data_IF_016125994741
#
_entry.id   IF_016125994741
#
_cell.length_a   1.000
_cell.length_b   1.000
_cell.length_c   1.000
_cell.angle_alpha   90.00
_cell.angle_beta   90.00
_cell.angle_gamma   90.00
#
_symmetry.space_group_name_H-M   'P 1'
#
loop_
_entity.id
_entity.type
_entity.pdbx_description
1 polymer ?
#
# COMPACT_ATOMS: atom_id res chain seq x y z
N UNK A 1 16.43 0.89 -5.05
CA UNK A 1 16.24 2.10 -5.89
C UNK A 1 14.96 2.09 -6.96
N UNK A 2 13.96 3.23 -6.86
CA UNK A 2 12.73 2.95 -7.96
C UNK A 2 13.50 3.33 -9.10
N UNK A 3 13.23 2.33 -10.50
CA UNK A 3 13.54 2.55 -11.35
C UNK A 3 12.62 2.32 -12.50
N UNK A 4 12.55 3.06 -13.94
CA UNK A 4 11.75 2.43 -14.66
C UNK A 4 11.68 0.90 -14.75
N UNK A 5 12.69 -0.04 -14.92
CA UNK A 5 12.46 -0.99 -15.40
C UNK A 5 12.02 -1.91 -14.27
N UNK A 6 12.01 -1.49 -13.17
CA UNK A 6 11.72 -2.25 -12.04
C UNK A 6 9.70 -1.77 -11.85
N UNK A 7 9.52 -0.43 -12.52
CA UNK A 7 8.35 -0.43 -12.49
C UNK A 7 7.41 -1.50 -13.12
N UNK A 8 7.83 -1.34 -14.88
CA UNK A 8 7.96 -2.26 -15.96
C UNK A 8 7.47 -3.88 -15.06
N UNK A 9 8.62 -4.36 -14.82
CA UNK A 9 8.38 -5.87 -14.44
C UNK A 9 7.80 -5.55 -13.05
N UNK A 10 7.38 -5.04 -12.47
CA UNK A 10 5.92 -4.64 -11.31
C UNK A 10 4.61 -4.89 -12.03
N UNK A 11 4.72 -4.11 -13.10
CA UNK A 11 3.59 -3.91 -13.63
C UNK A 11 3.21 -4.99 -14.43
N UNK A 12 4.04 -6.06 -15.20
CA UNK A 12 3.41 -6.94 -15.31
C UNK A 12 3.10 -8.09 -14.53
N UNK A 13 3.89 -8.51 -13.31
CA UNK A 13 3.64 -8.88 -12.53
C UNK A 13 2.44 -9.08 -11.61
N UNK A 14 2.23 -7.74 -11.23
CA UNK A 14 0.52 -7.26 -10.51
C UNK A 14 -0.50 -7.91 -11.36
N UNK A 15 -0.39 -7.77 -13.04
CA UNK A 15 -1.50 -8.28 -13.94
C UNK A 15 -2.16 -9.80 -13.53
N UNK A 16 -1.56 -10.47 -12.88
CA UNK A 16 -1.92 -12.18 -12.36
C UNK A 16 -2.86 -11.56 -11.14
N UNK A 17 -2.83 -10.67 -10.34
CA UNK A 17 -3.60 -10.71 -8.77
C UNK A 17 -4.53 -9.12 -9.01
N UNK A 18 -4.49 -8.34 -9.75
CA UNK A 18 -5.43 -7.40 -9.59
C UNK A 18 -6.80 -7.12 -10.89
N UNK A 19 -7.23 -6.62 -10.56
CA UNK A 19 -8.92 -6.46 -10.82
C UNK A 19 -8.31 -4.76 -11.61
N UNK A 20 -8.84 -4.66 -13.01
CA UNK A 20 -8.70 -3.84 -13.38
C UNK A 20 -9.48 -2.62 -13.13
N UNK A 21 -8.62 -1.88 -13.08
CA UNK A 21 -9.36 -0.49 -12.37
C UNK A 21 -9.74 0.69 -13.05
N UNK A 22 -10.34 0.99 -14.39
CA UNK A 22 -10.23 1.92 -15.06
C UNK A 22 -10.52 2.92 -14.64
N UNK A 23 -9.95 4.06 -15.29
CA UNK A 23 -10.51 5.61 -14.84
C UNK A 23 -11.77 5.90 -14.77
N UNK A 24 -12.39 6.45 -14.05
CA UNK A 24 -13.86 6.66 -14.09
C UNK A 24 -13.87 8.09 -14.19
N UNK A 25 -14.58 9.07 -15.35
CA UNK A 25 -14.88 10.59 -15.27
C UNK A 25 -15.52 10.93 -14.71
N UNK A 26 -15.64 12.02 -13.70
CA UNK A 26 -16.63 12.54 -12.58
C UNK A 26 -16.75 13.49 -12.96
N UNK A 27 -18.07 13.73 -13.75
CA UNK A 27 -19.11 14.73 -14.25
C UNK A 27 -19.14 15.72 -13.30
N UNK A 28 -19.62 15.17 -11.59
CA UNK A 28 -20.29 16.32 -10.58
C UNK A 28 -18.78 16.84 -10.16
N UNK A 29 -17.09 16.72 -10.26
CA UNK A 29 -16.04 16.86 -9.68
C UNK A 29 -15.58 17.41 -10.74
N UNK A 30 -15.61 16.92 -12.17
CA UNK A 30 -15.45 18.43 -13.03
C UNK A 30 -15.81 19.64 -13.41
N UNK A 31 -17.57 19.67 -13.26
CA UNK A 31 -18.10 20.80 -12.76
C UNK A 31 -17.86 21.71 -11.47
N UNK A 32 -17.46 21.10 -10.79
CA UNK A 32 -17.07 21.74 -9.57
C UNK A 32 -16.11 22.51 -9.34
N UNK A 33 -15.00 21.73 -10.28
CA UNK A 33 -13.41 22.56 -9.93
C UNK A 33 -13.05 23.12 -11.33
N UNK A 34 -14.22 23.16 -12.87
CA UNK A 34 -13.55 23.83 -13.90
C UNK A 34 -12.16 22.62 -14.34
N UNK A 35 -11.98 21.40 -13.85
CA UNK A 35 -10.97 20.69 -13.93
C UNK A 35 -11.85 19.15 -15.11
N UNK A 36 -11.21 18.51 -15.77
CA UNK A 36 -11.30 16.94 -16.24
C UNK A 36 -10.79 16.06 -15.10
N UNK A 37 -12.07 15.78 -13.99
CA UNK A 37 -10.95 14.91 -12.94
C UNK A 37 -11.85 13.16 -12.94
N UNK A 38 -10.71 12.80 -12.92
CA UNK A 38 -11.01 11.44 -12.76
C UNK A 38 -10.61 10.29 -11.72
N UNK A 39 -12.13 9.17 -11.36
CA UNK A 39 -10.92 8.64 -10.33
C UNK A 39 -10.19 6.90 -10.64
N UNK A 40 -9.21 6.66 -10.18
CA UNK A 40 -8.92 5.38 -10.23
C UNK A 40 -8.97 4.79 -8.78
N UNK A 41 -10.31 3.94 -8.78
CA UNK A 41 -10.69 3.02 -7.85
C UNK A 41 -10.60 2.11 -7.24
N UNK A 42 -9.03 2.06 -6.66
CA UNK A 42 -7.96 0.64 -6.06
C UNK A 42 -8.99 0.26 -5.01
N UNK A 43 -10.17 0.74 -4.23
CA UNK A 43 -10.98 0.37 -3.26
C UNK A 43 -12.21 -0.52 -4.06
N UNK A 44 -11.88 -0.51 -5.67
CA UNK A 44 -12.79 -2.00 -6.09
C UNK A 44 -11.47 -3.55 -6.25
N UNK A 45 -10.85 -3.52 -5.56
CA UNK A 45 -9.74 -4.62 -5.58
C UNK A 45 -10.61 -5.45 -4.88
N UNK A 46 -9.83 -6.97 -5.01
CA UNK A 46 -10.53 -8.14 -4.27
C UNK A 46 -10.50 -7.99 -2.67
N UNK A 47 -9.46 -7.36 -2.07
CA UNK A 47 -8.80 -6.74 -0.82
C UNK A 47 -9.64 -5.21 -0.35
N UNK A 48 -10.25 -4.60 -1.33
CA UNK A 48 -10.96 -3.21 -1.03
C UNK A 48 -10.03 -2.10 -1.21
N UNK A 49 -8.56 -2.53 -1.60
CA UNK A 49 -7.70 -1.58 -1.68
C UNK A 49 -6.29 -2.10 -2.58
N UNK A 50 -5.29 -1.08 -3.17
CA UNK A 50 -4.43 -0.98 -3.88
C UNK A 50 -3.09 -1.96 -3.11
N UNK A 51 -3.47 -1.95 -1.80
CA UNK A 51 -2.35 -2.67 -0.90
C UNK A 51 -1.91 -4.38 -1.43
N UNK A 52 -2.62 -4.51 -1.74
CA UNK A 52 -2.65 -6.03 -2.69
C UNK A 52 -1.38 -5.93 -3.88
N UNK A 53 -1.50 -4.86 -4.73
CA UNK A 53 0.21 -4.99 -5.75
C UNK A 53 1.38 -4.93 -4.82
N UNK A 54 1.52 -4.14 -4.10
CA UNK A 54 3.10 -4.05 -3.67
C UNK A 54 3.37 -5.36 -2.93
N UNK A 55 1.82 -6.05 -1.93
CA UNK A 55 2.08 -7.07 -1.01
C UNK A 55 2.57 -8.37 -2.21
N UNK A 56 1.96 -8.32 -3.54
CA UNK A 56 2.00 -9.58 -4.39
C UNK A 56 3.46 -9.41 -5.19
N UNK A 57 3.92 -8.17 -5.23
CA UNK A 57 4.79 -7.87 -6.49
C UNK A 57 6.37 -8.11 -4.91
N UNK A 58 6.49 -7.81 -4.23
CA UNK A 58 7.29 -8.03 -3.15
C UNK A 58 7.59 -9.70 -3.19
N UNK A 59 5.99 -10.34 -2.91
CA UNK A 59 6.30 -11.69 -2.81
C UNK A 59 6.69 -12.31 -4.02
N UNK A 60 6.59 -12.04 -5.20
CA UNK A 60 7.38 -12.57 -6.27
C UNK A 60 8.75 -12.13 -6.47
N UNK A 61 9.61 -10.99 -6.02
CA UNK A 61 10.73 -11.14 -5.76
C UNK A 61 11.26 -12.22 -4.74
N UNK A 62 11.17 -12.75 -3.61
CA UNK A 62 11.59 -13.62 -2.89
C UNK A 62 11.97 -14.39 -3.54
N UNK A 63 12.91 -15.09 -2.97
CA UNK A 63 13.23 -16.47 -3.26
C UNK A 63 12.09 -17.67 -3.28
N UNK A 64 12.77 -18.97 -3.52
CA UNK A 64 12.14 -19.91 -2.93
C UNK A 64 12.39 -20.60 -1.31
N UNK A 65 13.60 -20.16 -1.05
CA UNK A 65 13.84 -20.52 0.51
C UNK A 65 13.14 -19.65 0.95
N UNK A 66 13.14 -18.29 0.83
CA UNK A 66 12.09 -17.22 1.42
C UNK A 66 10.79 -17.03 2.15
N UNK A 67 10.36 -18.31 0.55
CA UNK A 67 8.85 -18.45 0.45
C UNK A 67 8.81 -19.10 1.92
N UNK A 68 9.01 -20.29 1.43
CA UNK A 68 9.32 -21.38 2.40
C UNK A 68 9.27 -20.92 3.97
N UNK A 69 10.63 -20.30 4.27
CA UNK A 69 10.27 -19.60 5.85
C UNK A 69 9.04 -19.04 6.12
N UNK A 70 8.22 -18.15 5.02
CA UNK A 70 6.89 -17.75 5.49
C UNK A 70 6.74 -16.13 5.33
N UNK A 71 6.10 -15.48 5.71
CA UNK A 71 5.58 -14.10 5.68
C UNK A 71 5.41 -13.73 7.31
N UNK A 72 5.80 -12.18 7.56
CA UNK A 72 5.33 -11.81 8.57
C UNK A 72 5.12 -10.48 8.68
N UNK A 73 3.64 -9.86 8.51
CA UNK A 73 3.43 -8.47 8.71
C UNK A 73 2.40 -8.04 10.09
N UNK A 74 2.24 -6.49 10.18
CA UNK A 74 1.88 -5.80 10.92
C UNK A 74 0.88 -4.88 10.24
N UNK A 75 -0.41 -5.42 10.50
CA UNK A 75 -1.55 -4.45 10.44
C UNK A 75 -2.57 -4.51 10.64
N UNK A 76 -3.46 -3.84 10.99
CA UNK A 76 -4.90 -4.12 11.30
C UNK A 76 -5.65 -4.02 10.30
N UNK A 77 -5.56 -3.46 9.13
CA UNK A 77 -6.34 -2.92 8.28
C UNK A 77 -6.10 -3.28 6.44
N UNK A 78 -5.85 -2.63 5.69
CA UNK A 78 -5.69 -3.11 4.08
C UNK A 78 -4.52 -3.54 3.94
N UNK A 79 -3.31 -3.82 4.27
CA UNK A 79 -2.08 -4.12 3.94
C UNK A 79 -2.28 -5.75 4.83
N UNK A 80 -2.47 -5.79 5.85
CA UNK A 80 -3.07 -7.55 6.22
C UNK A 80 -4.07 -8.34 5.25
N UNK A 81 -4.68 -7.08 4.98
CA UNK A 81 -5.93 -8.27 3.61
C UNK A 81 -5.16 -8.40 2.53
N UNK A 82 -3.89 -7.68 1.97
CA UNK A 82 -3.00 -7.53 0.82
C UNK A 82 -1.93 -8.70 0.84
N UNK A 83 -1.36 -8.84 1.88
CA UNK A 83 -0.13 -9.94 2.03
C UNK A 83 -1.04 -10.89 2.57
N UNK A 84 -2.12 -11.28 3.28
CA UNK A 84 -2.78 -12.88 3.34
C UNK A 84 -3.23 -13.06 1.83
N UNK A 85 -3.73 -12.06 1.36
CA UNK A 85 -4.57 -12.52 0.41
C UNK A 85 -3.07 -12.61 -1.22
N UNK A 86 -2.04 -12.22 -0.90
CA UNK A 86 -0.81 -12.30 -2.01
C UNK A 86 -0.43 -13.47 -1.60
N UNK A 87 -0.01 -13.86 -0.72
CA UNK A 87 -0.10 -15.28 0.21
C UNK A 87 -0.36 -16.37 0.27
N UNK A 88 -1.74 -16.24 0.04
CA UNK A 88 -2.69 -17.20 -0.77
C UNK A 88 -2.22 -17.91 -1.76
N UNK A 89 -2.37 -16.64 -2.92
CA UNK A 89 -2.15 -17.32 -4.31
C UNK A 89 -0.65 -17.99 -4.47
N UNK A 90 0.15 -17.34 -3.75
CA UNK A 90 2.05 -17.74 -4.17
C UNK A 90 1.75 -19.16 -2.99
N UNK A 91 0.71 -19.80 -2.36
CA UNK A 91 0.83 -20.90 -1.23
C UNK A 91 1.65 -21.19 -0.07
N UNK A 92 2.35 -19.21 0.07
CA UNK A 92 3.22 -19.18 1.32
C UNK A 92 2.14 -18.95 2.56
N UNK A 93 3.23 -19.61 3.46
CA UNK A 93 2.29 -19.19 5.30
C UNK A 93 2.35 -17.82 5.23
N UNK A 94 1.50 -17.41 6.45
CA UNK A 94 1.52 -15.76 6.71
C UNK A 94 1.09 -15.72 7.56
N UNK A 95 2.03 -14.88 8.44
CA UNK A 95 1.50 -14.55 9.94
C UNK A 95 1.31 -12.86 9.81
N UNK A 96 0.29 -12.14 10.59
CA UNK A 96 -0.30 -11.26 10.58
C UNK A 96 -0.54 -10.66 11.79
N UNK A 97 0.28 -10.20 12.82
CA UNK A 97 -0.07 -9.53 13.94
C UNK A 97 -0.32 -7.98 14.05
N UNK A 98 -1.54 -8.10 14.71
CA UNK A 98 -2.66 -6.84 14.98
C UNK A 98 -3.07 -6.60 16.77
N UNK A 99 -2.99 -5.32 17.41
CA UNK A 99 -3.92 -4.91 18.09
C UNK A 99 -4.63 -5.53 18.51
N UNK A 100 -4.91 -6.08 19.74
CA UNK A 100 -5.86 -6.70 20.70
C UNK A 100 -7.37 -6.09 20.39
N UNK A 101 -7.02 -4.39 20.12
CA UNK A 101 -8.06 -3.99 19.84
C UNK A 101 -8.82 -3.85 18.56
N UNK A 102 -7.89 -4.33 17.63
CA UNK A 102 -8.72 -4.32 16.10
C UNK A 102 -10.20 -5.36 15.81
N UNK A 103 -11.28 -4.63 15.24
CA UNK A 103 -12.39 -5.38 15.49
C UNK A 103 -12.50 -6.91 14.31
N UNK A 104 -13.44 -7.49 15.49
CA UNK A 104 -13.51 -8.81 15.06
C UNK A 104 -13.70 -9.12 13.25
N UNK A 105 -14.64 -8.03 12.19
CA UNK A 105 -14.59 -8.00 10.93
C UNK A 105 -13.67 -7.83 10.48
N UNK A 106 -12.16 -7.44 10.58
CA UNK A 106 -10.92 -7.18 9.93
C UNK A 106 -9.73 -8.33 10.19
N UNK A 107 -9.92 -8.70 11.87
CA UNK A 107 -9.42 -10.46 11.97
C UNK A 107 -9.98 -11.13 11.13
N UNK A 108 -11.47 -11.35 10.74
CA UNK A 108 -11.63 -12.21 10.19
C UNK A 108 -12.09 -12.38 9.05
N UNK A 109 -11.91 -10.98 8.15
CA UNK A 109 -11.28 -10.73 6.85
C UNK A 109 -9.58 -11.75 6.44
N UNK A 110 -8.66 -11.34 7.00
CA UNK A 110 -7.46 -11.86 7.58
C UNK A 110 -7.64 -13.23 7.44
N UNK A 111 -8.16 -13.83 8.31
CA UNK A 111 -7.90 -15.14 8.40
C UNK A 111 -8.54 -16.13 7.27
N UNK A 112 -10.01 -15.28 6.62
CA UNK A 112 -10.51 -15.64 5.41
C UNK A 112 -9.81 -15.55 4.22
N UNK A 113 -8.75 -15.15 3.92
CA UNK A 113 -7.79 -15.12 3.19
C UNK A 113 -6.77 -16.48 3.13
N UNK A 114 -6.91 -17.52 4.38
CA UNK A 114 -5.40 -17.91 4.75
C UNK A 114 -4.51 -17.80 6.04
N UNK A 115 -4.30 -16.36 6.25
CA UNK A 115 -3.26 -16.49 7.21
C UNK A 115 -3.70 -16.35 8.89
N UNK A 116 -2.73 -17.00 9.42
CA UNK A 116 -2.32 -16.95 10.80
C UNK A 116 -2.59 -15.05 11.17
N UNK A 117 -3.97 -14.50 12.31
CA UNK A 117 -3.67 -13.89 12.62
C UNK A 117 -2.95 -14.11 13.92
N UNK A 118 -2.29 -13.10 14.70
CA UNK A 118 -1.62 -13.01 16.15
C UNK A 118 -2.44 -11.62 16.53
N UNK A 119 -3.11 -11.62 18.14
CA UNK A 119 -3.17 -10.74 18.24
C UNK A 119 -2.14 -10.30 19.52
N UNK A 120 -1.69 -9.17 19.63
CA UNK A 120 -0.52 -8.83 20.14
C UNK A 120 -0.37 -7.17 20.62
N UNK A 121 -0.39 -6.85 21.89
CA UNK A 121 -0.42 -4.88 22.29
C UNK A 121 -1.61 -4.49 22.01
N UNK A 122 -1.71 -3.33 22.26
CA UNK A 122 -3.02 -1.87 22.20
C UNK A 122 -3.09 -1.46 21.33
N UNK A 123 -1.92 -1.13 20.87
CA UNK A 123 -1.77 0.05 19.66
C UNK A 123 -0.95 -0.50 18.38
N UNK A 124 -0.79 0.05 17.25
CA UNK A 124 0.12 -0.79 16.23
C UNK A 124 1.75 -0.78 16.25
N UNK A 125 2.22 0.03 17.25
CA UNK A 125 3.61 -0.07 17.49
C UNK A 125 4.14 -1.49 18.24
N UNK A 126 3.23 -1.42 19.41
CA UNK A 126 3.51 -3.18 20.12
C UNK A 126 3.57 -4.44 19.10
N UNK A 127 1.97 -4.14 18.18
CA UNK A 127 1.94 -5.10 17.33
C UNK A 127 3.29 -5.41 15.95
N UNK A 128 3.59 -4.15 15.87
CA UNK A 128 4.54 -4.31 14.65
C UNK A 128 6.27 -4.68 15.20
N UNK A 129 6.06 -4.24 16.25
CA UNK A 129 8.05 -4.65 17.31
C UNK A 129 7.51 -6.16 17.49
N UNK A 130 6.32 -6.93 18.41
CA UNK A 130 6.35 -8.06 18.10
C UNK A 130 6.72 -8.58 16.69
N UNK A 131 6.01 -8.22 15.82
CA UNK A 131 6.29 -8.88 14.62
C UNK A 131 7.10 -8.66 13.77
N UNK A 132 7.97 -7.88 13.98
CA UNK A 132 9.56 -8.25 13.74
C UNK A 132 10.61 -9.00 14.52
N UNK A 133 9.88 -9.39 15.82
CA UNK A 133 11.00 -10.12 16.15
C UNK A 133 10.55 -11.14 16.20
N UNK A 134 9.37 -11.75 15.54
CA UNK A 134 8.71 -13.20 15.14
C UNK A 134 9.38 -13.50 13.61
N UNK A 135 9.35 -12.62 13.14
CA UNK A 135 9.92 -12.70 11.78
C UNK A 135 11.32 -13.06 11.88
N UNK A 136 12.20 -11.95 12.62
CA UNK A 136 13.78 -12.64 12.91
C UNK A 136 13.79 -14.34 13.66
N UNK A 137 12.74 -14.09 14.61
CA UNK A 137 12.88 -15.42 15.33
C UNK A 137 12.80 -17.09 14.24
N UNK A 138 11.98 -16.36 13.08
CA UNK A 138 11.39 -17.71 12.60
C UNK A 138 12.02 -18.18 11.25
N UNK A 139 13.11 -16.54 10.81
CA UNK A 139 13.79 -16.41 9.52
C UNK A 139 12.52 -15.65 8.89
N UNK A 140 11.85 -15.60 9.00
CA UNK A 140 10.64 -15.13 7.86
C UNK A 140 10.78 -13.73 7.50
N UNK A 141 9.82 -13.55 6.29
CA UNK A 141 10.07 -12.40 5.78
C UNK A 141 9.35 -11.47 6.30
N UNK A 142 10.10 -10.44 6.82
CA UNK A 142 9.15 -9.20 7.19
C UNK A 142 8.43 -8.20 6.03
N UNK A 143 7.09 -8.85 5.78
CA UNK A 143 6.57 -7.49 4.38
C UNK A 143 6.08 -5.77 5.25
N UNK A 144 6.81 -5.29 5.09
CA UNK A 144 6.46 -4.07 5.18
C UNK A 144 5.49 -3.21 4.74
N UNK A 145 4.28 -2.53 5.37
CA UNK A 145 3.77 -1.81 4.79
C UNK A 145 3.59 0.00 3.88
N UNK A 146 4.74 -0.16 4.15
CA UNK A 146 5.13 1.03 3.43
C UNK A 146 6.85 1.27 3.35
N UNK A 147 7.37 1.28 4.06
CA UNK A 147 8.63 1.59 4.14
C UNK A 147 9.72 0.20 3.42
N UNK A 148 8.95 0.24 2.40
CA UNK A 148 10.04 -0.86 1.59
C UNK A 148 9.83 -0.38 0.04
N UNK A 149 11.05 -0.74 -0.92
CA UNK A 149 11.46 -0.08 -2.25
C UNK A 149 10.58 -0.66 -2.98
N UNK A 150 10.24 -2.33 -2.71
CA UNK A 150 9.58 -3.20 -3.69
C UNK A 150 8.26 -2.89 -3.33
N UNK A 151 7.65 -3.29 -1.68
CA UNK A 151 6.14 -2.65 -1.80
C UNK A 151 6.11 -1.20 -2.73
N UNK A 152 6.77 -0.22 -2.41
CA UNK A 152 6.37 1.31 -3.11
C UNK A 152 6.46 0.75 -4.96
N UNK A 153 7.31 0.40 -4.91
CA UNK A 153 6.75 -0.41 -6.67
C UNK A 153 6.28 -0.97 -7.06
N UNK A 154 5.58 -2.20 -6.24
CA UNK A 154 4.30 -2.77 -6.87
C UNK A 154 3.16 -1.56 -6.63
N UNK A 155 2.95 -0.30 -5.56
CA UNK A 155 2.17 0.33 -5.54
C UNK A 155 2.29 0.96 -6.66
N UNK A 156 3.29 1.56 -7.05
CA UNK A 156 3.47 2.29 -8.12
C UNK A 156 3.13 2.29 -9.31
N UNK A 157 2.83 0.82 -9.92
CA UNK A 157 2.12 0.70 -10.99
C UNK A 157 1.09 1.23 -11.06
N UNK A 158 -0.02 1.76 -10.26
CA UNK A 158 -1.11 2.61 -10.39
C UNK A 158 -0.79 3.42 -11.62
N UNK A 159 0.48 4.40 -11.38
CA UNK A 159 1.26 5.43 -12.17
C UNK A 159 0.90 4.64 -13.68
N UNK A 160 1.46 3.23 -13.87
CA UNK A 160 1.30 3.03 -15.14
C UNK A 160 0.12 2.91 -16.25
N UNK A 161 -0.60 2.12 -14.85
CA UNK A 161 -2.35 2.22 -15.55
C UNK A 161 -2.58 3.40 -15.95
N UNK A 162 -2.55 4.56 -15.26
CA UNK A 162 -3.20 6.34 -15.14
C UNK A 162 -2.55 6.71 -16.46
N UNK A 163 -1.54 6.38 -16.63
CA UNK A 163 -0.65 6.85 -17.47
C UNK A 163 -0.87 6.13 -18.96
N UNK A 164 -1.46 5.24 -19.23
CA UNK A 164 -1.25 4.09 -20.43
C UNK A 164 -3.55 4.67 -20.50
N UNK A 165 -3.95 4.73 -19.96
CA UNK A 165 -5.36 5.52 -20.02
C UNK A 165 -5.78 7.26 -20.30
N UNK A 166 -4.82 7.24 -19.96
CA UNK A 166 -4.58 8.99 -19.73
C UNK A 166 -3.38 9.95 -20.18
N UNK A 167 -2.44 9.17 -21.06
CA UNK A 167 -1.46 9.90 -21.48
C UNK A 167 -1.29 11.13 -20.75
N UNK A 168 -2.44 11.69 -21.36
CA UNK A 168 -1.97 13.97 -20.83
C UNK A 168 -2.37 14.20 -19.60
N UNK A 169 -2.34 13.48 -18.72
CA UNK A 169 -2.45 13.51 -17.14
C UNK A 169 -1.53 14.52 -17.09
N UNK A 170 -2.48 15.81 -16.38
CA UNK A 170 -1.33 16.91 -15.51
C UNK A 170 -1.16 16.90 -14.04
N UNK A 171 -2.10 16.22 -12.89
CA UNK A 171 -2.22 16.27 -11.93
C UNK A 171 -2.11 14.59 -11.37
N UNK A 172 -1.49 14.16 -10.97
CA UNK A 172 -1.74 13.32 -9.48
C UNK A 172 -2.29 13.57 -8.41
N UNK A 173 -3.74 13.14 -7.69
CA UNK A 173 -3.99 13.65 -6.14
C UNK A 173 -3.74 12.36 -5.75
N UNK A 174 -2.80 12.22 -4.44
CA UNK A 174 -2.33 10.76 -3.86
C UNK A 174 -2.57 10.65 -2.49
N UNK A 175 -3.68 10.01 -1.86
CA UNK A 175 -3.62 10.37 -0.35
C UNK A 175 -2.13 9.49 0.07
N UNK A 176 -2.12 10.18 1.37
CA UNK A 176 -0.89 10.19 1.65
C UNK A 176 -1.14 9.36 3.80
N UNK A 177 -0.66 7.97 3.61
CA UNK A 177 -0.31 7.62 5.53
C UNK A 177 0.86 7.47 5.41
N UNK A 178 1.62 5.86 5.50
CA UNK A 178 2.99 5.94 5.82
C UNK A 178 3.58 6.40 4.42
N UNK A 179 3.45 7.09 3.07
CA UNK A 179 4.04 7.23 2.14
C UNK A 179 4.29 6.40 1.12
N UNK A 180 3.96 5.08 1.38
CA UNK A 180 4.71 3.82 0.36
C UNK A 180 3.87 4.39 -0.75
N UNK A 181 2.44 4.57 -1.28
CA UNK A 181 2.04 5.29 -2.31
C UNK A 181 2.23 5.91 -2.89
N UNK A 182 2.60 6.92 -2.54
CA UNK A 182 2.76 8.41 -2.73
C UNK A 182 4.41 8.49 -3.53
N UNK A 183 5.16 7.40 -2.64
CA UNK A 183 6.56 7.42 -2.73
C UNK A 183 6.45 6.56 -4.65
N UNK A 184 5.73 5.08 -5.04
CA UNK A 184 5.81 4.85 -6.02
C UNK A 184 5.19 5.34 -6.94
N UNK A 185 3.77 5.89 -7.08
CA UNK A 185 3.33 6.93 -7.64
C UNK A 185 3.79 8.23 -8.36
N UNK A 186 4.37 9.09 -7.27
CA UNK A 186 5.51 10.30 -7.74
C UNK A 186 6.74 9.58 -8.32
N UNK A 187 7.41 8.91 -8.29
CA UNK A 187 8.62 8.14 -8.60
C UNK A 187 8.28 8.44 -9.99
N UNK A 188 7.57 6.86 -10.70
CA UNK A 188 7.00 6.54 -12.10
C UNK A 188 6.15 7.88 -12.57
N UNK A 189 5.69 8.38 -12.16
CA UNK A 189 4.79 9.39 -12.58
C UNK A 189 5.96 10.61 -13.48
N UNK A 190 6.89 11.01 -12.49
CA UNK A 190 8.28 11.86 -12.74
C UNK A 190 9.18 10.77 -14.06
N UNK A 191 9.64 9.84 -13.64
CA UNK A 191 10.15 8.98 -14.59
C UNK A 191 9.60 9.18 -16.17
N UNK A 192 8.21 9.31 -15.94
CA UNK A 192 7.49 9.21 -17.62
C UNK A 192 6.94 10.06 -18.10
N UNK A 193 6.79 11.67 -17.49
CA UNK A 193 6.44 12.64 -17.48
C UNK A 193 7.06 13.81 -16.50
N UNK A 194 8.24 14.36 -16.42
CA UNK A 194 9.14 15.51 -15.37
C UNK A 194 8.11 16.41 -15.17
N UNK A 195 7.20 16.99 -15.78
CA UNK A 195 6.64 18.11 -15.78
C UNK A 195 4.98 18.10 -15.39
N UNK A 196 4.32 16.49 -14.74
CA UNK A 196 3.60 16.66 -13.88
C UNK A 196 3.78 17.07 -12.69
N UNK A 197 2.22 17.32 -11.94
CA UNK A 197 2.15 17.34 -10.85
C UNK A 197 1.81 16.34 -10.03
N UNK A 198 2.47 15.93 -8.74
CA UNK A 198 2.09 14.69 -7.93
C UNK A 198 1.74 15.89 -6.66
N UNK A 199 0.18 15.57 -6.04
CA UNK A 199 -0.12 16.21 -5.10
C UNK A 199 -0.72 15.04 -3.67
N UNK A 200 0.26 15.44 -2.88
CA UNK A 200 -0.28 14.14 -1.58
C UNK A 200 -1.47 14.66 -0.79
N UNK A 201 -1.90 14.00 -0.76
CA UNK A 201 -3.22 14.27 0.60
C UNK A 201 -3.38 13.71 1.67
N UNK A 202 -3.81 14.47 2.56
CA UNK A 202 -3.65 14.17 4.34
C UNK A 202 -5.01 14.96 4.92
N UNK A 203 -5.63 14.13 5.59
CA UNK A 203 -6.69 14.87 6.65
C UNK A 203 -5.78 15.79 7.32
N UNK A 204 -6.64 16.56 7.58
CA UNK A 204 -5.73 18.08 8.24
C UNK A 204 -5.48 17.69 10.30
N UNK A 205 -6.37 16.43 10.64
CA UNK A 205 -6.48 16.18 11.88
C UNK A 205 -4.79 15.02 11.90
N UNK A 206 -4.21 14.78 10.82
CA UNK A 206 -3.24 13.18 10.36
C UNK A 206 -2.20 13.71 9.53
N UNK A 207 -1.69 14.93 9.29
CA UNK A 207 -0.99 15.71 8.61
C UNK A 207 0.72 15.40 8.81
N UNK A 208 1.16 14.20 9.56
CA UNK A 208 2.01 13.82 9.77
C UNK A 208 3.20 14.01 8.29
N UNK A 209 2.75 13.81 7.57
CA UNK A 209 3.99 13.78 6.03
C UNK A 209 4.43 15.05 5.83
N UNK A 210 2.64 16.27 6.02
CA UNK A 210 3.62 17.44 5.71
C UNK A 210 4.42 18.41 7.18
N UNK A 211 4.06 18.04 8.15
CA UNK A 211 4.68 18.30 8.95
C UNK A 211 6.42 17.48 8.70
N UNK A 212 6.75 16.60 8.40
CA UNK A 212 7.60 15.49 8.20
C UNK A 212 8.39 16.72 7.28
N UNK A 213 7.68 17.40 6.40
CA UNK A 213 8.45 17.66 5.04
C UNK A 213 8.88 19.71 5.74
N UNK A 214 7.96 20.06 6.43
CA UNK A 214 8.32 21.21 7.08
C UNK A 214 9.58 20.77 7.97
N UNK A 215 9.59 20.37 8.57
CA UNK A 215 10.63 20.56 9.82
C UNK A 215 12.03 19.97 9.28
N UNK A 216 11.95 18.88 7.62
CA UNK A 216 13.43 17.94 7.18
C UNK A 216 13.57 17.13 7.58
N UNK A 217 12.56 16.44 8.41
CA UNK A 217 12.70 15.36 9.17
C UNK A 217 11.51 14.71 9.77
N UNK A 218 11.94 13.41 9.60
CA UNK A 218 10.49 12.73 10.49
C UNK A 218 9.43 13.05 11.72
N UNK A 219 8.33 13.26 11.39
CA UNK A 219 7.63 14.29 13.12
C UNK A 219 6.83 12.99 13.13
N UNK A 220 6.76 12.98 14.41
CA UNK A 220 5.93 11.81 15.11
C UNK A 220 4.39 12.86 15.66
N UNK A 221 3.19 13.18 15.27
CA UNK A 221 2.33 14.18 15.76
C UNK A 221 1.74 13.38 17.25
N UNK A 222 1.42 14.25 17.95
CA UNK A 222 1.47 13.91 19.39
C UNK A 222 -0.41 13.49 19.61
N UNK A 223 -0.72 13.49 18.76
CA UNK A 223 -2.38 12.68 18.29
C UNK A 223 -2.82 13.05 17.17
N UNK A 224 -3.54 12.14 16.74
CA UNK A 224 -4.25 12.19 15.36
C UNK A 224 -5.80 12.07 15.72
N UNK A 225 -6.81 13.09 15.06
CA UNK A 225 -8.18 13.09 14.47
C UNK A 225 -8.52 13.57 12.95
N UNK A 226 -9.08 12.12 12.84
CA UNK A 226 -9.90 11.98 11.78
C UNK A 226 -10.86 10.46 11.55
N UNK A 227 -11.24 10.52 10.46
CA UNK A 227 -12.56 9.62 9.91
C UNK A 227 -11.14 8.75 8.85
N UNK A 228 -10.33 9.11 8.19
CA UNK A 228 -9.53 8.49 7.52
C UNK A 228 -9.42 7.17 7.91
N UNK A 229 -9.45 5.79 8.33
CA UNK A 229 -8.83 5.03 8.86
C UNK A 229 -8.59 3.99 8.03
N UNK A 230 -7.42 3.58 7.57
CA UNK A 230 -6.94 2.56 6.67
C UNK A 230 -5.49 1.97 7.03
#
# INVERSE_FOLDING_TARGET
MLTLDKFEEASEKVKEVVLPTNLIYSEYFSEQTGNKVYFKPENMQYTGAYKVRGAYYKISTLSEEEREKGLVTASAGNHAQGVAYAAKLYGVPATVVMPTTTPLIKVNRTKGYGAKVVLHGSVYDEACQYALELAKKEGATFVHPFNDEVVATGQGTIAMEIFKELPTVDIILVPIGGGGLAAGVSTLAKLLNPNIKVIGVEPAGASCMKASLDAGKVVTLPSVDTIADG
#
